data_IF_879322202118
#
_entry.id   IF_879322202118
#
_cell.length_a   1.000
_cell.length_b   1.000
_cell.length_c   1.000
_cell.angle_alpha   90.00
_cell.angle_beta   90.00
_cell.angle_gamma   90.00
#
_symmetry.space_group_name_H-M   'P 1'
#
loop_
_entity.id
_entity.type
_entity.pdbx_description
1 polymer ?
#
# COMPACT_ATOMS: atom_id res chain seq x y z
N UNK A 1 6.66 7.29 18.85
CA UNK A 1 7.82 7.49 19.03
C UNK A 1 8.79 8.33 18.72
N UNK A 2 9.86 8.81 18.59
CA UNK A 2 10.65 10.08 18.57
C UNK A 2 11.42 10.17 17.30
N UNK A 3 11.76 10.95 16.61
CA UNK A 3 12.10 10.60 15.10
C UNK A 3 13.48 11.02 15.62
N UNK A 4 14.90 10.61 14.86
CA UNK A 4 16.08 11.47 14.93
C UNK A 4 16.15 12.72 14.09
N UNK A 5 17.41 13.55 14.34
CA UNK A 5 17.50 14.91 13.76
C UNK A 5 17.99 14.62 12.46
N UNK A 6 18.33 13.04 11.88
CA UNK A 6 18.22 12.73 10.44
C UNK A 6 16.85 12.66 9.95
N UNK A 7 16.13 11.87 10.63
CA UNK A 7 14.47 11.44 10.01
C UNK A 7 13.91 13.41 9.53
N UNK A 8 14.16 13.70 10.57
CA UNK A 8 13.55 15.13 10.39
C UNK A 8 14.77 16.01 9.07
N UNK A 9 15.82 15.33 9.07
CA UNK A 9 16.69 16.26 7.84
C UNK A 9 16.24 15.72 6.63
N UNK A 10 16.22 14.21 6.27
CA UNK A 10 15.71 13.48 5.26
C UNK A 10 13.99 13.90 4.78
N UNK A 11 13.27 13.99 5.99
CA UNK A 11 11.70 13.95 5.72
C UNK A 11 11.12 15.33 4.81
N UNK A 12 12.01 16.28 5.19
CA UNK A 12 12.03 17.51 4.68
C UNK A 12 12.25 17.63 3.40
N UNK A 13 13.23 17.06 2.94
CA UNK A 13 13.38 16.89 1.26
C UNK A 13 13.03 16.17 0.30
N UNK A 14 12.15 14.97 1.15
CA UNK A 14 10.93 14.35 0.04
C UNK A 14 9.66 15.20 -0.30
N UNK A 15 9.06 14.67 -1.19
CA UNK A 15 8.28 15.06 -1.87
C UNK A 15 6.71 15.69 -0.79
N UNK A 16 5.99 16.29 -1.03
CA UNK A 16 5.06 16.65 -0.29
C UNK A 16 3.57 15.22 0.06
N UNK A 17 3.70 15.03 -1.29
CA UNK A 17 2.69 13.46 -1.07
C UNK A 17 3.13 12.26 -0.94
N UNK A 18 4.74 11.96 -0.06
CA UNK A 18 5.36 10.76 -0.13
C UNK A 18 5.20 10.38 1.53
N UNK A 19 4.51 9.33 1.84
CA UNK A 19 4.54 9.30 3.17
C UNK A 19 5.72 9.43 4.07
N UNK A 20 7.53 9.35 3.36
CA UNK A 20 8.30 9.16 3.92
C UNK A 20 8.55 10.80 4.26
N UNK A 21 7.41 11.80 3.91
CA UNK A 21 7.92 13.03 4.51
C UNK A 21 7.79 13.08 5.93
N UNK A 22 6.74 12.36 6.44
CA UNK A 22 6.71 12.58 7.84
C UNK A 22 7.89 12.04 8.12
N UNK A 23 8.39 13.16 9.50
CA UNK A 23 9.68 12.35 10.45
C UNK A 23 9.82 10.71 10.85
N UNK A 24 8.38 10.40 11.39
CA UNK A 24 8.26 9.37 12.10
C UNK A 24 8.05 8.07 10.98
N UNK A 25 7.30 8.66 9.91
CA UNK A 25 7.82 7.74 8.60
C UNK A 25 8.85 7.31 8.29
N UNK A 26 9.81 8.26 7.81
CA UNK A 26 11.21 8.52 7.58
C UNK A 26 12.22 7.71 8.88
N UNK A 27 12.02 7.60 10.15
CA UNK A 27 12.74 7.10 11.14
C UNK A 27 12.04 5.82 11.29
N UNK A 28 10.59 5.23 10.87
CA UNK A 28 10.72 3.75 10.91
C UNK A 28 11.19 2.83 9.12
N UNK A 29 11.48 3.69 8.86
CA UNK A 29 12.45 3.30 6.99
C UNK A 29 13.69 3.16 7.67
N UNK A 30 14.39 4.12 7.98
CA UNK A 30 15.68 4.04 9.30
C UNK A 30 15.96 2.56 9.65
N UNK A 31 15.04 2.64 10.78
CA UNK A 31 14.86 1.35 11.75
C UNK A 31 14.75 0.77 11.04
N UNK A 32 14.18 -0.02 9.96
CA UNK A 32 13.90 -1.35 9.21
C UNK A 32 15.21 -1.19 8.38
N UNK A 33 15.24 -0.42 7.66
CA UNK A 33 16.63 -0.39 6.56
C UNK A 33 18.04 -0.49 6.58
N UNK A 34 18.36 0.16 8.42
CA UNK A 34 19.89 0.92 8.21
C UNK A 34 19.70 2.27 8.04
N UNK A 35 20.37 3.03 8.49
CA UNK A 35 20.72 4.28 8.09
C UNK A 35 21.78 4.57 7.17
N UNK A 36 22.82 3.78 7.09
CA UNK A 36 23.41 3.82 5.98
C UNK A 36 22.68 3.35 4.15
N UNK A 37 21.76 2.24 3.81
CA UNK A 37 21.10 2.20 3.49
C UNK A 37 19.89 3.36 2.92
N UNK A 38 19.75 3.93 3.44
CA UNK A 38 18.49 4.98 3.57
C UNK A 38 19.34 6.18 3.09
N UNK A 39 20.46 6.77 3.72
CA UNK A 39 21.07 7.18 2.75
C UNK A 39 22.38 7.00 1.27
N UNK A 40 22.52 6.20 1.26
CA UNK A 40 22.55 5.28 0.15
C UNK A 40 21.80 5.74 -1.01
N UNK A 41 20.26 5.09 -0.64
CA UNK A 41 19.01 5.85 -1.30
C UNK A 41 18.67 6.72 -2.12
N UNK A 42 18.93 7.85 -0.70
CA UNK A 42 19.02 9.21 -0.91
C UNK A 42 19.73 9.95 -1.64
N UNK A 43 20.53 9.55 -2.03
CA UNK A 43 21.59 10.41 -3.14
C UNK A 43 21.35 9.61 -3.89
N UNK A 44 21.26 8.15 -4.55
CA UNK A 44 21.26 7.48 -5.84
C UNK A 44 19.46 7.93 -6.31
N UNK A 45 18.55 8.64 -5.12
CA UNK A 45 17.76 9.25 -5.90
C UNK A 45 17.64 10.76 -6.47
N UNK A 46 18.13 11.03 -5.95
CA UNK A 46 18.98 12.72 -6.37
C UNK A 46 19.14 12.83 -7.36
N UNK A 47 20.51 11.47 -7.42
CA UNK A 47 21.26 11.69 -9.08
C UNK A 47 20.50 10.66 -10.34
N UNK A 48 19.52 9.99 -9.63
CA UNK A 48 18.49 9.29 -10.96
C UNK A 48 17.68 10.58 -11.30
N UNK A 49 17.17 11.44 -10.34
CA UNK A 49 15.95 12.72 -10.55
C UNK A 49 16.32 13.49 -11.39
N UNK A 50 18.26 13.64 -11.16
CA UNK A 50 18.75 14.47 -12.13
C UNK A 50 18.96 13.74 -13.63
N UNK A 51 19.36 12.51 -13.83
CA UNK A 51 18.97 11.86 -14.82
C UNK A 51 17.27 11.97 -15.50
N UNK A 52 16.51 12.35 -14.82
CA UNK A 52 15.26 11.75 -15.50
C UNK A 52 14.37 10.61 -14.92
N UNK A 53 15.20 10.27 -13.76
CA UNK A 53 14.50 8.75 -13.34
C UNK A 53 13.79 9.16 -11.97
N UNK A 54 12.27 8.39 -12.25
CA UNK A 54 11.73 8.60 -10.47
C UNK A 54 11.43 7.50 -9.82
N UNK A 55 11.46 7.27 -8.44
CA UNK A 55 10.89 6.09 -7.77
C UNK A 55 12.27 5.31 -7.46
N UNK A 56 13.39 5.56 -7.78
CA UNK A 56 14.67 4.87 -7.60
C UNK A 56 14.78 4.94 -5.67
N UNK A 57 14.57 5.34 -5.12
CA UNK A 57 14.41 5.54 -3.70
C UNK A 57 13.43 4.22 -3.22
N UNK A 58 12.66 4.38 -3.96
CA UNK A 58 11.39 2.70 -3.50
C UNK A 58 12.06 1.65 -3.84
N UNK A 59 12.12 1.72 -5.06
CA UNK A 59 13.30 0.77 -5.66
C UNK A 59 14.22 0.04 -5.03
N UNK A 60 15.15 0.75 -4.34
CA UNK A 60 16.22 0.77 -3.36
C UNK A 60 15.83 -0.13 -1.55
N UNK A 61 14.80 0.89 -1.51
CA UNK A 61 14.65 0.51 -0.52
C UNK A 61 13.31 -0.84 -0.24
N UNK A 62 13.13 -1.09 -1.17
CA UNK A 62 12.06 -2.20 -0.89
C UNK A 62 10.81 -2.13 -0.17
N UNK A 63 11.05 -3.51 0.65
CA UNK A 63 10.41 -3.84 1.86
C UNK A 63 10.65 -3.43 2.91
N UNK A 64 11.90 -2.47 3.01
CA UNK A 64 11.86 -1.22 4.48
C UNK A 64 10.79 -0.64 4.08
N UNK A 65 10.04 -0.11 2.90
CA UNK A 65 9.06 1.02 2.93
C UNK A 65 8.10 0.35 2.08
N UNK A 66 7.63 -0.97 2.39
CA UNK A 66 6.59 -1.85 2.65
C UNK A 66 5.17 -1.14 2.75
N UNK A 67 4.38 -1.06 1.81
CA UNK A 67 3.09 -0.02 2.07
C UNK A 67 2.62 0.16 3.54
N UNK A 68 3.05 0.96 4.21
CA UNK A 68 2.65 1.83 5.64
C UNK A 68 2.00 2.89 4.88
N UNK A 69 0.49 2.89 5.47
CA UNK A 69 -0.21 4.69 5.70
C UNK A 69 0.44 5.13 6.53
N UNK A 70 0.71 6.34 6.03
CA UNK A 70 0.84 7.81 7.04
C UNK A 70 -0.45 8.10 8.12
N UNK A 71 0.09 9.28 8.72
CA UNK A 71 -1.32 9.85 9.74
C UNK A 71 -2.17 10.50 8.32
N UNK A 72 -2.64 9.90 7.53
CA UNK A 72 -3.58 11.01 6.28
C UNK A 72 -4.68 11.52 6.79
N UNK A 73 -5.29 11.35 8.48
CA UNK A 73 -5.85 11.74 8.35
C UNK A 73 -7.53 11.57 7.84
N UNK A 74 -7.78 10.37 7.68
CA UNK A 74 -8.76 9.61 6.65
C UNK A 74 -9.71 9.47 8.21
N UNK A 75 -9.54 8.86 9.03
CA UNK A 75 -10.51 8.33 10.02
C UNK A 75 -10.08 8.24 12.06
N UNK A 76 -10.26 8.81 12.94
CA UNK A 76 -9.78 8.38 13.82
C UNK A 76 -10.39 6.74 14.49
N UNK A 77 -9.20 6.02 15.17
CA UNK A 77 -8.12 6.90 16.03
C UNK A 77 -6.82 7.02 15.05
N UNK A 78 -7.15 6.39 13.52
CA UNK A 78 -6.00 5.75 12.63
C UNK A 78 -5.49 7.24 12.21
N UNK A 79 -5.93 8.40 11.79
CA UNK A 79 -5.41 9.64 11.77
C UNK A 79 -3.92 10.05 12.43
N UNK A 80 -3.93 9.42 13.62
CA UNK A 80 -2.68 9.73 14.40
C UNK A 80 -1.89 8.28 14.61
N UNK A 81 -2.13 6.97 13.74
CA UNK A 81 -1.04 5.96 13.32
C UNK A 81 -0.47 6.03 12.54
N UNK A 82 0.46 5.30 12.26
CA UNK A 82 1.23 4.99 11.39
C UNK A 82 0.46 3.09 10.73
N UNK A 83 0.06 2.66 9.61
CA UNK A 83 -0.35 1.62 10.01
C UNK A 83 0.17 0.80 9.02
N UNK A 84 1.26 -0.41 9.01
CA UNK A 84 1.54 -1.36 8.20
C UNK A 84 0.52 -2.10 7.38
N UNK A 85 1.18 -2.44 5.95
CA UNK A 85 0.47 -3.72 5.81
C UNK A 85 0.58 -4.66 6.35
N UNK A 86 -0.47 -5.70 5.84
CA UNK A 86 -1.06 -7.12 6.63
C UNK A 86 0.85 -7.85 5.78
N UNK A 87 1.11 -8.30 7.37
CA UNK A 87 2.70 -9.23 6.78
C UNK A 87 2.13 -10.48 5.90
N UNK A 88 0.84 -11.07 6.11
CA UNK A 88 0.80 -12.48 5.07
C UNK A 88 -0.99 -12.11 4.42
N UNK A 89 -0.83 -11.08 3.17
CA UNK A 89 -2.66 -11.14 2.94
C UNK A 89 -3.11 -12.02 1.83
N UNK A 90 -1.92 -13.15 1.55
CA UNK A 90 -2.63 -13.81 1.02
C UNK A 90 -2.62 -15.24 1.66
N UNK A 91 -2.48 -15.59 2.86
CA UNK A 91 -3.03 -16.49 3.84
C UNK A 91 -4.14 -15.84 5.00
N UNK A 92 -4.29 -14.55 5.11
CA UNK A 92 -5.61 -13.80 5.35
C UNK A 92 -6.86 -14.12 4.15
N UNK A 93 -7.15 -14.05 2.97
CA UNK A 93 -7.61 -14.24 2.02
C UNK A 93 -7.97 -15.70 1.91
N UNK A 94 -6.50 -16.53 1.83
CA UNK A 94 -7.62 -18.04 1.73
C UNK A 94 -8.03 -18.46 2.95
N UNK A 95 -7.15 -17.85 4.25
CA UNK A 95 -8.51 -18.44 5.69
C UNK A 95 -9.55 -17.97 5.73
N UNK A 96 -9.98 -16.78 5.37
CA UNK A 96 -10.98 -16.28 5.14
C UNK A 96 -12.35 -16.83 3.86
N UNK A 97 -11.90 -17.63 3.15
CA UNK A 97 -12.03 -18.22 1.91
C UNK A 97 -12.94 -19.74 2.45
N UNK A 98 -11.82 -20.48 3.10
CA UNK A 98 -12.16 -21.56 3.79
C UNK A 98 -12.69 -21.78 5.17
N UNK A 99 -13.27 -20.52 5.96
CA UNK A 99 -14.19 -20.29 6.70
C UNK A 99 -15.65 -19.86 6.24
N UNK A 100 -15.64 -18.82 5.34
CA UNK A 100 -17.06 -18.34 4.62
C UNK A 100 -17.06 -18.93 3.73
N UNK A 101 -16.44 -19.58 2.19
CA UNK A 101 -16.54 -20.18 1.00
C UNK A 101 -17.03 -18.83 -0.01
N UNK A 102 -16.16 -17.79 0.48
CA UNK A 102 -16.45 -16.98 -0.34
C UNK A 102 -15.15 -16.18 -0.43
N UNK A 103 -14.75 -16.51 -2.18
CA UNK A 103 -13.17 -15.17 -2.29
C UNK A 103 -12.93 -14.09 -1.92
N UNK A 104 -11.65 -13.85 -1.55
CA UNK A 104 -11.42 -12.58 -0.38
C UNK A 104 -10.17 -12.02 -1.48
N UNK A 105 -9.75 -10.92 -1.48
CA UNK A 105 -9.01 -10.10 -1.93
C UNK A 105 -8.94 -8.64 -0.77
N UNK A 106 -7.15 -8.16 -0.19
CA UNK A 106 -7.08 -7.50 0.64
C UNK A 106 -6.66 -6.43 -0.41
N UNK A 107 -7.32 -5.21 -0.62
CA UNK A 107 -6.88 -4.27 -1.40
C UNK A 107 -6.62 -2.75 -1.07
N UNK A 108 -5.10 -2.46 -1.58
CA UNK A 108 -4.89 -1.20 -1.12
C UNK A 108 -4.84 -0.30 -2.23
N UNK A 109 -6.20 0.82 -1.88
CA UNK A 109 -6.87 1.55 -2.71
C UNK A 109 -6.57 2.94 -2.60
N UNK A 110 -6.87 3.97 -3.29
CA UNK A 110 -6.58 5.47 -2.94
C UNK A 110 -7.90 6.63 -4.12
N UNK A 111 -8.05 7.39 -3.91
CA UNK A 111 -8.77 8.31 -4.96
C UNK A 111 -7.43 8.63 -6.01
N UNK A 112 -6.23 8.55 -5.76
CA UNK A 112 -5.38 9.14 -6.78
C UNK A 112 -5.06 7.86 -8.24
N UNK A 113 -6.36 6.94 -8.44
CA UNK A 113 -6.73 5.74 -9.52
C UNK A 113 -5.63 4.99 -9.13
N UNK A 114 -5.15 4.88 -7.99
CA UNK A 114 -4.28 3.54 -7.71
C UNK A 114 -5.08 2.48 -6.84
N UNK A 115 -5.17 1.00 -7.52
CA UNK A 115 -5.44 -0.03 -6.62
C UNK A 115 -4.55 -0.73 -7.08
N UNK A 116 -4.14 -1.65 -5.52
CA UNK A 116 -3.05 -2.70 -5.72
C UNK A 116 -3.55 -3.74 -4.80
N UNK A 117 -3.65 -4.83 -5.05
CA UNK A 117 -3.95 -6.14 -4.83
C UNK A 117 -2.84 -6.80 -3.55
N UNK A 118 -3.07 -6.51 -2.41
CA UNK A 118 -2.17 -6.95 -1.35
C UNK A 118 -1.81 -8.42 -1.70
N UNK A 119 -2.84 -8.61 -1.31
CA UNK A 119 -3.65 -10.56 -1.20
C UNK A 119 -4.64 -10.81 -1.81
N UNK A 120 -5.14 -12.22 -2.25
CA UNK A 120 -5.91 -12.63 -2.78
C UNK A 120 -6.15 -14.39 -2.35
N UNK A 121 -7.59 -14.86 -2.13
CA UNK A 121 -7.62 -16.56 -2.13
C UNK A 121 -7.04 -17.05 -3.74
N UNK A 122 -6.53 -18.21 -3.75
CA UNK A 122 -6.45 -18.62 -4.92
C UNK A 122 -7.16 -19.11 -6.01
N UNK A 123 -6.60 -18.51 -7.16
CA UNK A 123 -7.89 -18.29 -8.42
C UNK A 123 -8.29 -17.40 -8.33
N UNK A 124 -8.29 -15.95 -7.52
CA UNK A 124 -8.80 -15.06 -7.99
C UNK A 124 -8.00 -13.92 -8.52
N UNK A 125 -8.38 -13.41 -9.44
CA UNK A 125 -7.66 -12.17 -11.02
C UNK A 125 -7.94 -11.29 -10.02
N UNK A 126 -6.40 -10.74 -9.71
CA UNK A 126 -6.28 -9.84 -8.82
C UNK A 126 -6.16 -8.29 -9.83
N UNK A 127 -5.30 -8.68 -11.21
CA UNK A 127 -5.37 -7.61 -12.40
C UNK A 127 -6.60 -6.82 -12.73
N UNK A 128 -8.41 -7.85 -12.19
CA UNK A 128 -9.56 -7.28 -12.40
C UNK A 128 -10.02 -6.61 -11.39
N UNK A 129 -9.49 -7.81 -10.09
CA UNK A 129 -10.13 -6.76 -9.05
C UNK A 129 -9.79 -5.20 -8.83
N UNK A 130 -8.38 -5.24 -9.07
CA UNK A 130 -7.33 -3.80 -8.79
C UNK A 130 -8.17 -2.79 -9.89
N UNK A 131 -8.60 -3.33 -11.34
CA UNK A 131 -9.27 -2.61 -12.32
C UNK A 131 -10.72 -1.96 -11.78
N UNK A 132 -11.21 -3.50 -10.87
CA UNK A 132 -13.28 -2.77 -10.74
C UNK A 132 -12.61 -1.92 -9.50
N UNK A 133 -11.61 -1.24 -8.76
CA UNK A 133 -11.27 -0.48 -7.19
C UNK A 133 -10.76 0.58 -7.95
N UNK A 134 -10.09 0.53 -9.26
CA UNK A 134 -9.16 1.47 -9.68
C UNK A 134 -9.50 3.59 -9.49
N UNK A 135 -11.03 3.38 -9.44
CA UNK A 135 -11.28 4.99 -9.16
C UNK A 135 -12.00 5.31 -7.66
N UNK A 136 -11.61 4.11 -7.06
CA UNK A 136 -11.97 3.89 -5.19
C UNK A 136 -13.57 3.92 -4.83
N UNK A 137 -14.42 3.97 -5.59
CA UNK A 137 -15.83 3.79 -5.17
C UNK A 137 -16.52 3.74 -4.25
N UNK A 138 -15.78 3.43 -2.98
CA UNK A 138 -16.25 2.99 -1.85
C UNK A 138 -15.80 4.42 -0.59
N UNK A 139 -14.41 4.88 -1.23
CA UNK A 139 -13.86 5.79 -0.19
C UNK A 139 -13.23 5.85 0.88
N UNK A 140 -12.10 6.79 1.26
CA UNK A 140 -11.10 6.46 2.22
C UNK A 140 -11.58 7.05 3.63
N UNK A 141 -13.04 8.22 4.01
CA UNK A 141 -12.98 9.00 5.13
C UNK A 141 -14.14 8.46 5.82
N UNK A 142 -15.07 9.33 5.80
CA UNK A 142 -16.50 9.23 6.70
C UNK A 142 -17.67 8.30 6.08
N UNK A 143 -17.12 7.52 5.02
CA UNK A 143 -18.09 6.35 4.18
C UNK A 143 -17.90 5.46 5.43
N UNK A 144 -16.44 5.00 5.93
CA UNK A 144 -16.25 3.72 6.98
C UNK A 144 -16.52 2.34 6.00
N UNK A 145 -16.05 2.74 4.82
CA UNK A 145 -16.27 0.91 3.80
C UNK A 145 -15.34 0.22 3.97
N UNK A 146 -14.86 0.02 4.79
CA UNK A 146 -13.42 -1.08 4.95
C UNK A 146 -13.85 -2.35 3.60
N UNK A 147 -15.27 -2.99 3.56
CA UNK A 147 -15.18 -3.94 3.33
C UNK A 147 -16.58 -4.01 2.15
N UNK A 148 -15.82 -4.37 0.72
CA UNK A 148 -16.76 -3.88 -0.52
C UNK A 148 -17.29 -5.40 -1.17
N UNK A 149 -18.22 -5.48 -1.76
CA UNK A 149 -18.64 -6.58 -2.38
C UNK A 149 -18.45 -7.14 -3.67
N UNK A 150 -17.54 -7.28 -4.63
CA UNK A 150 -17.94 -7.55 -5.68
C UNK A 150 -18.25 -8.00 -6.52
N UNK A 151 -19.35 -8.14 -7.47
CA UNK A 151 -20.83 -8.91 -8.44
C UNK A 151 -20.39 -9.07 -9.21
N UNK A 152 -20.16 -10.26 -10.18
CA UNK A 152 -20.28 -9.91 -11.75
C UNK A 152 -22.30 -10.38 -11.88
N UNK A 153 -22.56 -9.13 -13.01
CA UNK A 153 -24.03 -9.31 -12.88
C UNK A 153 -23.68 -9.83 -14.25
N UNK A 154 -22.99 -10.27 -15.08
CA UNK A 154 -22.86 -10.30 -16.80
C UNK A 154 -23.33 -11.41 -16.98
N UNK A 155 -23.51 -12.38 -18.02
CA UNK A 155 -23.65 -13.81 -18.67
C UNK A 155 -22.59 -14.22 -18.63
N UNK A 156 -22.23 -15.91 -18.05
CA UNK A 156 -21.33 -16.72 -17.70
C UNK A 156 -20.76 -16.43 -16.51
N UNK A 157 -19.74 -17.40 -16.48
CA UNK A 157 -18.77 -17.12 -15.66
C UNK A 157 -18.17 -15.83 -15.03
N UNK A 158 -17.73 -15.70 -13.88
CA UNK A 158 -17.45 -14.55 -13.20
C UNK A 158 -15.99 -14.09 -13.67
N UNK A 159 -15.61 -12.89 -14.40
CA UNK A 159 -14.21 -12.74 -14.73
C UNK A 159 -12.81 -12.26 -13.61
N UNK A 160 -14.04 -12.40 -12.28
CA UNK A 160 -13.07 -12.06 -11.24
C UNK A 160 -12.20 -13.61 -10.53
N UNK A 161 -12.66 -14.39 -11.16
CA UNK A 161 -12.17 -15.80 -10.77
C UNK A 161 -11.30 -16.76 -11.86
N UNK A 162 -10.32 -17.05 -11.48
CA UNK A 162 -9.81 -17.94 -12.75
C UNK A 162 -11.06 -19.22 -13.31
N UNK A 163 -11.41 -20.08 -14.76
CA UNK A 163 -12.02 -20.46 -15.14
C UNK A 163 -11.10 -21.74 -13.98
N UNK A 164 -12.45 -22.82 -13.54
CA UNK A 164 -11.88 -24.28 -12.68
C UNK A 164 -11.49 -25.09 -13.96
N UNK A 165 -9.98 -25.19 -13.78
CA UNK A 165 -9.24 -26.34 -14.85
C UNK A 165 -9.91 -27.60 -14.29
#
# INVERSE_FOLDING_TARGET
MRPSRLAYALSRRTGALATVNQPESMQLVIDRAGTWKVLYATVAHTLARAAGRRGTFYELMGDAVTAFDGYTGTLPPYERAIVFAPRDSDGFAQLFYERAGIACAVVDANDLGKAKVLGATTGVRRDVVAAALLTNPHGNSDEQTPVVVLKWRGPGDSPLLEAAR
#
